data_IF_231779925920
#
_entry.id   IF_231779925920
#
_cell.length_a   1.000
_cell.length_b   1.000
_cell.length_c   1.000
_cell.angle_alpha   90.00
_cell.angle_beta   90.00
_cell.angle_gamma   90.00
#
_symmetry.space_group_name_H-M   'P 1'
#
loop_
_entity.id
_entity.type
_entity.pdbx_description
1 polymer ?
2 polymer ?
3 non-polymer ?
4 water ?
#
# COMPACT_ATOMS: atom_id res chain seq x y z
N UNK A 26 -11.12 -17.54 -16.59
CA UNK A 26 -9.98 -17.33 -17.49
C UNK A 26 -9.68 -15.84 -17.67
N UNK A 27 -8.58 -15.31 -17.11
CA UNK A 27 -8.16 -13.91 -17.39
C UNK A 27 -6.66 -13.74 -17.61
N UNK A 28 -5.87 -14.06 -16.59
CA UNK A 28 -4.39 -13.89 -16.58
C UNK A 28 -3.87 -14.58 -15.31
N UNK A 29 -2.86 -15.44 -15.41
CA UNK A 29 -2.47 -16.30 -14.28
C UNK A 29 -1.82 -15.44 -13.18
N UNK A 30 -1.17 -14.37 -13.58
CA UNK A 30 -0.51 -13.45 -12.61
C UNK A 30 -1.62 -12.86 -11.74
N UNK A 31 -2.70 -12.44 -12.36
CA UNK A 31 -3.82 -11.89 -11.59
C UNK A 31 -4.31 -12.97 -10.60
N UNK A 32 -4.61 -14.18 -11.08
CA UNK A 32 -5.04 -15.33 -10.23
C UNK A 32 -4.07 -15.48 -9.07
N UNK A 33 -2.78 -15.44 -9.35
CA UNK A 33 -1.73 -15.74 -8.36
C UNK A 33 -1.75 -14.60 -7.33
N UNK A 34 -1.88 -13.34 -7.77
CA UNK A 34 -1.91 -12.23 -6.83
C UNK A 34 -3.14 -12.35 -5.92
N UNK A 35 -4.26 -12.82 -6.46
CA UNK A 35 -5.47 -12.89 -5.62
C UNK A 35 -5.22 -13.91 -4.53
N UNK A 36 -4.58 -15.03 -4.78
CA UNK A 36 -4.42 -16.08 -3.72
C UNK A 36 -3.30 -15.64 -2.79
N UNK A 37 -2.42 -14.74 -3.25
CA UNK A 37 -1.34 -14.24 -2.39
C UNK A 37 -1.88 -13.16 -1.45
N UNK A 38 -3.10 -12.67 -1.66
CA UNK A 38 -3.63 -11.53 -0.88
C UNK A 38 -3.62 -11.89 0.61
N UNK A 39 -2.93 -11.12 1.47
CA UNK A 39 -2.91 -11.36 2.92
C UNK A 39 -4.28 -11.29 3.58
N UNK A 40 -4.45 -12.04 4.67
CA UNK A 40 -5.64 -12.03 5.56
C UNK A 40 -5.78 -10.65 6.22
N UNK A 41 -7.04 -10.30 6.48
CA UNK A 41 -7.48 -9.13 7.30
C UNK A 41 -6.71 -9.09 8.63
N UNK A 42 -6.30 -7.86 9.03
CA UNK A 42 -5.56 -7.49 10.28
C UNK A 42 -6.49 -6.55 11.05
N UNK A 43 -6.68 -6.82 12.35
CA UNK A 43 -7.45 -5.96 13.27
C UNK A 43 -6.52 -4.87 13.86
N UNK A 44 -7.04 -3.64 13.96
CA UNK A 44 -6.38 -2.50 14.64
C UNK A 44 -6.22 -2.77 16.14
N UNK A 45 -7.24 -3.32 16.78
CA UNK A 45 -7.29 -3.57 18.26
C UNK A 45 -6.78 -2.36 19.02
N UNK A 46 -7.46 -1.21 18.91
CA UNK A 46 -7.17 -0.06 19.75
C UNK A 46 -7.45 -0.44 21.23
N UNK A 47 -6.58 0.03 22.12
CA UNK A 47 -6.55 -0.33 23.55
C UNK A 47 -7.79 0.29 24.17
N UNK A 48 -8.73 -0.55 24.64
CA UNK A 48 -9.99 -0.02 25.13
C UNK A 48 -9.78 0.62 26.49
N UNK A 49 -8.61 0.41 27.11
CA UNK A 49 -8.35 1.01 28.45
C UNK A 49 -7.81 2.45 28.27
N UNK A 50 -7.45 2.81 27.03
CA UNK A 50 -6.76 4.11 26.84
C UNK A 50 -7.79 5.18 26.46
N UNK A 51 -7.76 6.38 27.07
CA UNK A 51 -8.69 7.42 26.67
C UNK A 51 -8.48 7.81 25.20
N UNK A 52 -9.55 8.15 24.49
CA UNK A 52 -9.50 8.58 23.07
C UNK A 52 -8.72 9.90 22.97
N UNK A 53 -7.75 9.97 22.07
CA UNK A 53 -6.87 11.14 21.88
C UNK A 53 -6.18 11.00 20.53
N UNK A 54 -5.57 12.11 20.11
CA UNK A 54 -4.81 12.13 18.84
C UNK A 54 -3.68 11.11 19.01
N UNK A 55 -3.06 11.05 20.19
CA UNK A 55 -1.92 10.13 20.46
C UNK A 55 -2.42 8.69 20.37
N UNK A 56 -3.58 8.37 20.97
CA UNK A 56 -4.12 7.00 20.83
C UNK A 56 -4.34 6.61 19.35
N UNK A 57 -5.03 7.46 18.60
CA UNK A 57 -5.36 7.25 17.18
C UNK A 57 -4.07 6.99 16.38
N UNK A 58 -3.08 7.86 16.54
CA UNK A 58 -1.80 7.78 15.82
C UNK A 58 -1.01 6.56 16.28
N UNK A 59 -1.00 6.25 17.58
CA UNK A 59 -0.37 5.02 18.11
C UNK A 59 -1.06 3.80 17.45
N UNK A 60 -2.39 3.80 17.39
CA UNK A 60 -3.12 2.63 16.80
C UNK A 60 -2.78 2.46 15.33
N UNK A 61 -2.79 3.56 14.58
CA UNK A 61 -2.44 3.53 13.14
C UNK A 61 -1.01 3.06 12.94
N UNK A 62 -0.03 3.58 13.67
CA UNK A 62 1.38 3.18 13.46
C UNK A 62 1.57 1.72 13.81
N UNK A 63 0.91 1.25 14.89
CA UNK A 63 0.98 -0.17 15.30
C UNK A 63 0.41 -1.08 14.19
N UNK A 64 -0.77 -0.73 13.68
CA UNK A 64 -1.42 -1.43 12.54
C UNK A 64 -0.47 -1.46 11.34
N UNK A 65 0.14 -0.34 11.02
CA UNK A 65 1.10 -0.25 9.87
C UNK A 65 2.29 -1.17 10.08
N UNK A 66 2.92 -1.12 11.24
CA UNK A 66 4.01 -2.07 11.61
C UNK A 66 3.62 -3.53 11.27
N UNK A 67 2.44 -3.95 11.69
CA UNK A 67 1.98 -5.37 11.53
C UNK A 67 1.75 -5.63 10.03
N UNK A 68 1.09 -4.72 9.34
CA UNK A 68 0.81 -4.85 7.87
C UNK A 68 2.14 -4.93 7.12
N UNK A 69 3.16 -4.20 7.58
CA UNK A 69 4.42 -4.24 6.81
C UNK A 69 5.04 -5.65 6.81
N UNK A 70 4.92 -6.42 7.88
CA UNK A 70 5.43 -7.81 7.93
C UNK A 70 4.74 -8.62 6.82
N UNK A 71 3.43 -8.47 6.71
CA UNK A 71 2.57 -9.23 5.75
C UNK A 71 2.89 -8.73 4.34
N UNK A 72 3.13 -7.44 4.16
CA UNK A 72 3.55 -6.89 2.82
C UNK A 72 4.87 -7.50 2.34
N UNK A 73 5.84 -7.62 3.21
CA UNK A 73 7.12 -8.26 2.84
C UNK A 73 6.84 -9.69 2.35
N UNK A 74 6.06 -10.49 3.06
CA UNK A 74 5.75 -11.88 2.65
C UNK A 74 5.06 -11.93 1.30
N UNK A 75 4.10 -11.03 1.12
CA UNK A 75 3.29 -10.90 -0.13
C UNK A 75 4.20 -10.59 -1.34
N UNK A 76 5.17 -9.71 -1.16
CA UNK A 76 6.05 -9.30 -2.28
C UNK A 76 6.78 -10.52 -2.84
N UNK A 77 7.16 -11.46 -1.99
CA UNK A 77 7.91 -12.67 -2.35
C UNK A 77 7.10 -13.54 -3.30
N UNK A 78 5.76 -13.42 -3.30
CA UNK A 78 4.85 -14.16 -4.21
C UNK A 78 4.83 -13.54 -5.59
N UNK A 79 5.35 -12.32 -5.74
CA UNK A 79 5.17 -11.60 -7.03
C UNK A 79 6.21 -12.19 -7.96
N UNK A 80 5.81 -12.76 -9.13
CA UNK A 80 6.78 -13.40 -10.00
C UNK A 80 7.96 -12.46 -10.34
N UNK A 81 9.17 -12.98 -10.12
CA UNK A 81 10.45 -12.31 -10.38
C UNK A 81 10.94 -11.48 -9.21
N UNK A 82 10.08 -11.08 -8.31
CA UNK A 82 10.51 -10.17 -7.20
C UNK A 82 11.68 -10.82 -6.44
N UNK A 83 11.55 -12.11 -6.10
CA UNK A 83 12.54 -12.90 -5.35
C UNK A 83 13.87 -13.02 -6.06
N UNK A 84 13.90 -12.84 -7.36
CA UNK A 84 15.11 -13.10 -8.15
C UNK A 84 15.94 -11.84 -8.22
N UNK A 85 15.38 -10.69 -7.81
CA UNK A 85 16.16 -9.45 -7.62
C UNK A 85 17.11 -9.65 -6.46
N UNK A 86 18.22 -8.89 -6.43
CA UNK A 86 19.11 -8.80 -5.26
C UNK A 86 18.29 -8.39 -4.05
N UNK A 87 18.76 -8.79 -2.87
CA UNK A 87 18.15 -8.33 -1.59
C UNK A 87 18.20 -6.78 -1.57
N UNK A 88 19.27 -6.15 -2.08
CA UNK A 88 19.34 -4.66 -2.10
C UNK A 88 18.16 -4.09 -2.89
N UNK A 89 17.87 -4.69 -4.05
CA UNK A 89 16.82 -4.22 -4.99
C UNK A 89 15.44 -4.54 -4.37
N UNK A 90 15.29 -5.71 -3.77
CA UNK A 90 14.03 -6.02 -3.01
C UNK A 90 13.79 -4.96 -1.90
N UNK A 91 14.82 -4.59 -1.16
CA UNK A 91 14.74 -3.58 -0.06
C UNK A 91 14.39 -2.22 -0.66
N UNK A 92 15.04 -1.83 -1.76
CA UNK A 92 14.82 -0.50 -2.38
C UNK A 92 13.38 -0.35 -2.85
N UNK A 93 12.84 -1.37 -3.52
CA UNK A 93 11.46 -1.26 -4.03
C UNK A 93 10.48 -1.13 -2.83
N UNK A 94 10.67 -1.93 -1.79
CA UNK A 94 9.79 -1.88 -0.60
C UNK A 94 9.99 -0.55 0.17
N UNK A 95 11.21 -0.03 0.23
CA UNK A 95 11.51 1.25 0.94
C UNK A 95 10.82 2.38 0.18
N UNK A 96 10.69 2.29 -1.14
CA UNK A 96 10.00 3.37 -1.89
C UNK A 96 8.47 3.17 -1.87
N UNK A 97 7.96 1.92 -1.93
CA UNK A 97 6.53 1.69 -2.22
C UNK A 97 5.69 1.36 -0.98
N UNK A 98 6.28 1.09 0.18
CA UNK A 98 5.53 0.54 1.35
C UNK A 98 4.28 1.36 1.60
N UNK A 99 4.37 2.67 1.66
CA UNK A 99 3.22 3.48 2.10
C UNK A 99 2.15 3.44 0.98
N UNK A 100 2.52 3.43 -0.29
CA UNK A 100 1.56 3.28 -1.41
C UNK A 100 0.78 1.96 -1.24
N UNK A 101 1.48 0.91 -0.89
CA UNK A 101 0.82 -0.41 -0.68
C UNK A 101 -0.16 -0.30 0.50
N UNK A 102 0.25 0.31 1.64
CA UNK A 102 -0.65 0.46 2.82
C UNK A 102 -1.88 1.25 2.38
N UNK A 103 -1.67 2.39 1.71
CA UNK A 103 -2.74 3.31 1.35
C UNK A 103 -3.72 2.59 0.40
N UNK A 104 -3.20 1.85 -0.59
CA UNK A 104 -4.09 1.18 -1.58
C UNK A 104 -5.02 0.20 -0.87
N UNK A 105 -4.51 -0.51 0.16
CA UNK A 105 -5.30 -1.34 1.08
C UNK A 105 -6.43 -0.55 1.72
N UNK A 106 -6.12 0.59 2.32
CA UNK A 106 -7.17 1.40 3.03
C UNK A 106 -8.18 1.84 1.98
N UNK A 107 -7.71 2.23 0.79
CA UNK A 107 -8.64 2.72 -0.25
C UNK A 107 -9.59 1.56 -0.69
N UNK A 108 -9.07 0.38 -0.93
CA UNK A 108 -9.87 -0.74 -1.44
C UNK A 108 -10.92 -1.11 -0.37
N UNK A 109 -10.54 -1.11 0.91
CA UNK A 109 -11.46 -1.54 2.01
C UNK A 109 -12.59 -0.51 2.13
N UNK A 110 -12.39 0.70 1.64
CA UNK A 110 -13.28 1.85 1.79
C UNK A 110 -14.27 2.01 0.65
N UNK A 111 -14.18 1.22 -0.43
CA UNK A 111 -14.98 1.56 -1.65
C UNK A 111 -16.50 1.50 -1.39
N UNK A 112 -16.98 0.63 -0.52
CA UNK A 112 -18.45 0.50 -0.28
C UNK A 112 -18.93 1.48 0.79
N UNK A 113 -18.03 2.29 1.35
CA UNK A 113 -18.34 3.26 2.43
C UNK A 113 -18.43 4.66 1.81
N UNK A 114 -18.96 5.59 2.57
CA UNK A 114 -19.16 7.00 2.15
C UNK A 114 -18.47 7.87 3.20
N UNK A 115 -17.41 8.52 2.79
CA UNK A 115 -16.65 9.54 3.57
C UNK A 115 -16.08 8.90 4.84
N UNK A 116 -15.80 7.62 4.79
CA UNK A 116 -15.15 6.90 5.91
C UNK A 116 -14.03 6.05 5.33
N UNK A 117 -12.97 5.90 6.12
CA UNK A 117 -11.79 5.10 5.72
C UNK A 117 -11.63 3.90 6.63
N UNK A 118 -11.67 2.74 6.01
CA UNK A 118 -11.60 1.45 6.72
C UNK A 118 -10.15 1.05 6.89
N UNK A 119 -9.48 1.64 7.88
CA UNK A 119 -8.11 1.21 8.23
C UNK A 119 -8.11 -0.27 8.60
N UNK A 120 -9.17 -0.67 9.30
CA UNK A 120 -9.40 -2.07 9.69
C UNK A 120 -10.88 -2.21 10.01
N UNK A 121 -11.35 -3.45 10.08
CA UNK A 121 -12.79 -3.67 10.27
C UNK A 121 -13.22 -3.09 11.61
N UNK A 122 -12.30 -3.01 12.58
CA UNK A 122 -12.53 -2.41 13.91
C UNK A 122 -11.91 -1.01 14.00
N UNK A 123 -11.59 -0.33 12.88
CA UNK A 123 -10.99 1.03 12.91
C UNK A 123 -11.40 1.80 11.65
N UNK A 124 -12.61 2.30 11.69
CA UNK A 124 -13.24 3.08 10.60
C UNK A 124 -13.23 4.54 11.03
N UNK A 125 -12.49 5.34 10.28
CA UNK A 125 -12.33 6.79 10.58
C UNK A 125 -13.26 7.64 9.71
N UNK A 126 -14.05 8.48 10.35
CA UNK A 126 -14.92 9.50 9.72
C UNK A 126 -14.19 10.86 9.84
N UNK A 127 -14.81 11.91 9.35
CA UNK A 127 -14.22 13.26 9.28
C UNK A 127 -13.81 13.76 10.69
N UNK A 128 -14.68 13.63 11.68
CA UNK A 128 -14.40 14.13 13.06
C UNK A 128 -13.18 13.40 13.63
N UNK A 129 -13.12 12.08 13.52
CA UNK A 129 -11.97 11.30 14.03
C UNK A 129 -10.75 11.73 13.22
N UNK A 130 -10.92 12.06 11.97
CA UNK A 130 -9.75 12.54 11.19
C UNK A 130 -9.29 13.88 11.77
N UNK A 131 -10.21 14.80 12.07
CA UNK A 131 -9.84 16.11 12.67
C UNK A 131 -9.15 15.85 14.02
N UNK A 132 -9.71 14.96 14.84
CA UNK A 132 -9.21 14.78 16.22
C UNK A 132 -7.79 14.21 16.15
N UNK A 133 -7.45 13.44 15.11
CA UNK A 133 -6.13 12.76 14.95
C UNK A 133 -5.12 13.67 14.21
N UNK A 134 -5.52 14.86 13.74
CA UNK A 134 -4.67 15.76 12.91
C UNK A 134 -4.48 15.22 11.50
N UNK A 135 -5.42 14.37 11.03
CA UNK A 135 -5.30 13.65 9.74
C UNK A 135 -6.35 14.13 8.72
N UNK A 136 -6.98 15.27 8.93
CA UNK A 136 -8.03 15.71 7.99
C UNK A 136 -7.43 15.89 6.57
N UNK A 137 -6.26 16.53 6.41
CA UNK A 137 -5.73 16.78 5.02
C UNK A 137 -5.33 15.45 4.36
N UNK A 138 -4.66 14.58 5.10
CA UNK A 138 -4.19 13.26 4.60
C UNK A 138 -5.40 12.36 4.29
N UNK A 139 -6.38 12.30 5.18
CA UNK A 139 -7.54 11.40 4.97
C UNK A 139 -8.41 11.96 3.85
N UNK A 140 -8.51 13.26 3.67
CA UNK A 140 -9.24 13.88 2.53
C UNK A 140 -8.58 13.43 1.20
N UNK A 141 -7.27 13.35 1.16
CA UNK A 141 -6.55 12.94 -0.08
C UNK A 141 -6.83 11.45 -0.34
N UNK A 142 -6.83 10.64 0.70
CA UNK A 142 -7.13 9.19 0.54
C UNK A 142 -8.59 9.04 0.05
N UNK A 143 -9.50 9.84 0.54
CA UNK A 143 -10.91 9.81 0.09
C UNK A 143 -11.01 10.24 -1.38
N UNK A 144 -10.08 11.05 -1.86
CA UNK A 144 -10.04 11.46 -3.29
C UNK A 144 -9.64 10.23 -4.12
N UNK A 145 -8.75 9.38 -3.61
CA UNK A 145 -8.41 8.12 -4.30
C UNK A 145 -9.65 7.25 -4.28
N UNK A 146 -10.35 7.21 -3.16
CA UNK A 146 -11.54 6.34 -3.03
C UNK A 146 -12.56 6.78 -4.09
N UNK A 147 -12.82 8.07 -4.18
CA UNK A 147 -13.89 8.62 -5.05
C UNK A 147 -13.57 8.17 -6.48
N UNK A 148 -12.32 8.31 -6.90
CA UNK A 148 -11.98 7.96 -8.30
C UNK A 148 -12.20 6.46 -8.50
N UNK A 149 -11.76 5.63 -7.57
CA UNK A 149 -11.86 4.17 -7.78
C UNK A 149 -13.32 3.77 -7.67
N UNK A 150 -14.15 4.47 -6.89
CA UNK A 150 -15.60 4.13 -6.90
C UNK A 150 -16.21 4.41 -8.28
N UNK A 151 -15.93 5.55 -8.88
CA UNK A 151 -16.47 5.93 -10.23
C UNK A 151 -15.96 4.97 -11.30
N UNK A 152 -14.77 4.44 -11.18
CA UNK A 152 -14.22 3.44 -12.14
C UNK A 152 -14.72 2.02 -11.85
N UNK A 153 -15.43 1.82 -10.76
CA UNK A 153 -15.84 0.47 -10.25
C UNK A 153 -14.62 -0.46 -10.18
N UNK A 154 -13.60 -0.06 -9.45
CA UNK A 154 -12.37 -0.87 -9.22
C UNK A 154 -12.75 -2.26 -8.73
N UNK A 155 -12.20 -3.32 -9.35
CA UNK A 155 -12.44 -4.74 -9.04
C UNK A 155 -11.27 -5.23 -8.20
N UNK A 156 -11.47 -6.22 -7.35
CA UNK A 156 -10.33 -6.82 -6.58
C UNK A 156 -9.13 -7.18 -7.50
N UNK A 157 -9.40 -7.78 -8.64
CA UNK A 157 -8.36 -8.22 -9.59
C UNK A 157 -7.46 -7.01 -9.93
N UNK A 158 -8.08 -5.87 -10.16
CA UNK A 158 -7.43 -4.63 -10.61
C UNK A 158 -6.64 -4.05 -9.42
N UNK A 159 -7.22 -4.15 -8.25
CA UNK A 159 -6.54 -3.65 -7.04
C UNK A 159 -5.25 -4.41 -6.78
N UNK A 160 -5.27 -5.75 -6.79
CA UNK A 160 -4.07 -6.56 -6.43
C UNK A 160 -3.02 -6.31 -7.52
N UNK A 161 -3.45 -6.18 -8.75
CA UNK A 161 -2.50 -5.92 -9.87
C UNK A 161 -1.87 -4.52 -9.74
N UNK A 162 -2.66 -3.49 -9.42
CA UNK A 162 -2.11 -2.13 -9.19
C UNK A 162 -1.15 -2.15 -8.00
N UNK A 163 -1.44 -2.87 -6.90
CA UNK A 163 -0.52 -2.93 -5.70
C UNK A 163 0.82 -3.45 -6.17
N UNK A 164 0.83 -4.49 -7.01
CA UNK A 164 2.09 -5.10 -7.53
C UNK A 164 2.76 -4.07 -8.44
N UNK A 165 2.03 -3.41 -9.32
CA UNK A 165 2.62 -2.40 -10.22
C UNK A 165 3.20 -1.25 -9.41
N UNK A 166 2.53 -0.81 -8.34
CA UNK A 166 3.05 0.29 -7.49
C UNK A 166 4.37 -0.11 -6.86
N UNK A 167 4.52 -1.35 -6.44
CA UNK A 167 5.81 -1.88 -5.93
C UNK A 167 6.86 -1.81 -7.06
N UNK A 168 6.57 -2.40 -8.20
CA UNK A 168 7.58 -2.52 -9.28
C UNK A 168 7.94 -1.14 -9.79
N UNK A 169 7.00 -0.23 -9.84
CA UNK A 169 7.16 1.13 -10.43
C UNK A 169 7.47 2.21 -9.40
N UNK A 170 8.15 1.88 -8.30
CA UNK A 170 8.25 2.81 -7.15
C UNK A 170 9.35 3.85 -7.32
N UNK A 171 10.16 3.81 -8.40
CA UNK A 171 11.09 4.92 -8.71
C UNK A 171 12.14 5.13 -7.60
N UNK A 172 12.58 4.05 -6.98
CA UNK A 172 13.76 4.09 -6.08
C UNK A 172 14.99 4.66 -6.81
N UNK A 173 15.74 5.53 -6.13
CA UNK A 173 17.02 6.10 -6.60
C UNK A 173 18.16 5.08 -6.59
N UNK A 174 17.96 3.91 -5.97
CA UNK A 174 19.07 3.07 -5.47
C UNK A 174 19.12 1.74 -6.23
N UNK A 175 18.40 1.63 -7.35
CA UNK A 175 18.22 0.33 -8.03
C UNK A 175 19.56 -0.11 -8.63
N UNK A 176 19.98 -1.36 -8.36
CA UNK A 176 21.21 -1.97 -8.96
C UNK A 176 20.89 -2.43 -10.38
N UNK A 177 19.91 -3.32 -10.55
CA UNK A 177 19.57 -4.00 -11.84
C UNK A 177 18.35 -3.33 -12.47
N UNK A 178 18.61 -2.20 -13.10
CA UNK A 178 17.53 -1.37 -13.69
C UNK A 178 16.74 -2.18 -14.73
N UNK A 179 17.41 -2.93 -15.60
CA UNK A 179 16.72 -3.77 -16.61
C UNK A 179 15.83 -4.80 -15.90
N UNK A 180 16.26 -5.43 -14.81
CA UNK A 180 15.43 -6.48 -14.16
C UNK A 180 14.17 -5.84 -13.61
N UNK A 181 14.31 -4.64 -13.03
CA UNK A 181 13.17 -3.94 -12.39
C UNK A 181 12.19 -3.52 -13.51
N UNK A 182 12.72 -3.07 -14.63
CA UNK A 182 11.92 -2.73 -15.83
C UNK A 182 11.18 -4.00 -16.33
N UNK A 183 11.80 -5.18 -16.33
CA UNK A 183 11.14 -6.44 -16.78
C UNK A 183 10.03 -6.81 -15.79
N UNK A 184 10.23 -6.58 -14.49
CA UNK A 184 9.15 -6.84 -13.50
C UNK A 184 7.96 -5.89 -13.77
N UNK A 185 8.22 -4.60 -13.99
CA UNK A 185 7.18 -3.63 -14.42
C UNK A 185 6.44 -4.20 -15.64
N UNK A 186 7.17 -4.65 -16.66
CA UNK A 186 6.57 -5.03 -17.96
C UNK A 186 5.65 -6.21 -17.70
N UNK A 187 6.09 -7.18 -16.91
CA UNK A 187 5.34 -8.44 -16.66
C UNK A 187 3.99 -8.10 -16.04
N UNK A 188 4.05 -7.25 -15.03
CA UNK A 188 2.81 -6.83 -14.32
C UNK A 188 1.90 -5.96 -15.17
N UNK A 189 2.46 -4.99 -15.87
CA UNK A 189 1.68 -4.15 -16.80
C UNK A 189 0.96 -5.06 -17.82
N UNK A 190 1.69 -6.03 -18.39
CA UNK A 190 1.13 -7.00 -19.35
C UNK A 190 -0.07 -7.70 -18.69
N UNK A 191 0.08 -8.11 -17.44
CA UNK A 191 -0.99 -8.82 -16.73
C UNK A 191 -2.24 -7.92 -16.68
N UNK A 192 -2.07 -6.66 -16.26
CA UNK A 192 -3.18 -5.69 -16.22
C UNK A 192 -3.84 -5.55 -17.59
N UNK A 193 -3.05 -5.36 -18.65
CA UNK A 193 -3.56 -5.12 -20.00
C UNK A 193 -4.34 -6.37 -20.45
N UNK A 194 -3.77 -7.55 -20.22
CA UNK A 194 -4.44 -8.81 -20.65
C UNK A 194 -5.74 -8.96 -19.82
N UNK A 195 -5.75 -8.64 -18.54
CA UNK A 195 -6.99 -8.71 -17.70
C UNK A 195 -8.06 -7.78 -18.31
N UNK A 196 -7.66 -6.54 -18.61
CA UNK A 196 -8.61 -5.51 -19.09
C UNK A 196 -9.10 -5.88 -20.51
N UNK A 197 -8.25 -6.46 -21.31
CA UNK A 197 -8.60 -6.81 -22.71
C UNK A 197 -9.69 -7.88 -22.67
N UNK A 198 -9.60 -8.80 -21.71
CA UNK A 198 -10.56 -9.93 -21.57
C UNK A 198 -11.79 -9.52 -20.81
N UNK A 199 -11.66 -8.73 -19.75
CA UNK A 199 -12.82 -8.46 -18.84
C UNK A 199 -13.58 -7.21 -19.30
N UNK A 200 -12.91 -6.23 -19.96
CA UNK A 200 -13.54 -4.91 -20.20
C UNK A 200 -13.43 -4.46 -21.65
N UNK A 201 -13.96 -5.27 -22.56
CA UNK A 201 -13.88 -4.98 -24.01
C UNK A 201 -14.64 -3.67 -24.31
N UNK A 202 -15.55 -3.25 -23.42
CA UNK A 202 -16.35 -2.02 -23.61
C UNK A 202 -15.40 -0.83 -23.52
N UNK A 203 -14.28 -0.96 -22.82
CA UNK A 203 -13.39 0.21 -22.66
C UNK A 203 -11.98 -0.23 -23.00
N UNK A 204 -11.56 -0.11 -24.25
CA UNK A 204 -10.22 -0.57 -24.59
C UNK A 204 -9.10 0.23 -23.93
N UNK A 205 -9.38 1.37 -23.30
CA UNK A 205 -8.35 2.20 -22.60
C UNK A 205 -8.42 2.04 -21.08
N UNK A 206 -9.12 1.05 -20.59
CA UNK A 206 -9.33 0.92 -19.13
C UNK A 206 -7.97 0.69 -18.45
N UNK A 207 -7.11 -0.16 -18.97
CA UNK A 207 -5.76 -0.41 -18.37
C UNK A 207 -5.04 0.94 -18.20
N UNK A 208 -5.08 1.78 -19.24
CA UNK A 208 -4.40 3.08 -19.17
C UNK A 208 -5.00 3.94 -18.09
N UNK A 209 -6.31 3.94 -17.99
CA UNK A 209 -7.05 4.73 -17.01
C UNK A 209 -6.64 4.25 -15.60
N UNK A 210 -6.43 2.99 -15.36
CA UNK A 210 -5.94 2.40 -14.10
C UNK A 210 -4.52 2.88 -13.83
N UNK A 211 -3.65 2.89 -14.85
CA UNK A 211 -2.29 3.42 -14.65
C UNK A 211 -2.37 4.91 -14.27
N UNK A 212 -3.30 5.65 -14.84
CA UNK A 212 -3.45 7.10 -14.62
C UNK A 212 -3.84 7.46 -13.18
N UNK A 213 -4.22 6.45 -12.41
CA UNK A 213 -4.53 6.64 -10.97
C UNK A 213 -3.30 6.59 -10.09
N UNK A 214 -2.13 6.19 -10.61
CA UNK A 214 -0.91 5.95 -9.81
C UNK A 214 -0.31 7.30 -9.40
N UNK A 215 -0.44 8.42 -10.13
CA UNK A 215 0.16 9.69 -9.66
C UNK A 215 -0.45 10.16 -8.34
N UNK A 216 -1.78 10.04 -8.25
CA UNK A 216 -2.48 10.42 -7.03
C UNK A 216 -2.06 9.50 -5.88
N UNK A 217 -1.83 8.23 -6.12
CA UNK A 217 -1.39 7.32 -5.02
C UNK A 217 0.01 7.74 -4.54
N UNK A 218 0.87 8.08 -5.48
CA UNK A 218 2.25 8.55 -5.21
C UNK A 218 2.16 9.83 -4.35
N UNK A 219 1.38 10.79 -4.77
CA UNK A 219 1.25 12.11 -4.13
C UNK A 219 0.80 11.83 -2.69
N UNK A 220 -0.23 11.01 -2.54
CA UNK A 220 -0.90 10.78 -1.23
C UNK A 220 0.11 10.09 -0.31
N UNK A 221 0.84 9.10 -0.81
CA UNK A 221 1.85 8.30 -0.11
C UNK A 221 2.96 9.23 0.39
N UNK A 222 3.40 10.14 -0.47
CA UNK A 222 4.49 11.09 -0.11
C UNK A 222 4.03 11.92 1.10
N UNK A 223 2.81 12.45 1.03
CA UNK A 223 2.24 13.32 2.12
C UNK A 223 2.14 12.49 3.41
N UNK A 224 1.67 11.24 3.34
CA UNK A 224 1.56 10.32 4.50
C UNK A 224 2.93 10.12 5.14
N UNK A 225 3.96 9.76 4.35
CA UNK A 225 5.34 9.52 4.86
C UNK A 225 5.80 10.81 5.56
N UNK A 226 5.62 11.96 4.94
CA UNK A 226 6.11 13.25 5.52
C UNK A 226 5.38 13.54 6.85
N UNK A 227 4.08 13.31 6.87
CA UNK A 227 3.25 13.57 8.09
C UNK A 227 3.73 12.68 9.24
N UNK A 228 3.92 11.38 8.98
CA UNK A 228 4.33 10.40 10.00
C UNK A 228 5.80 10.62 10.38
N UNK A 229 6.65 11.03 9.44
CA UNK A 229 8.05 11.36 9.80
C UNK A 229 8.06 12.53 10.80
N UNK A 230 7.24 13.55 10.57
CA UNK A 230 7.10 14.71 11.48
C UNK A 230 6.58 14.26 12.86
N UNK A 231 5.66 13.30 12.92
CA UNK A 231 5.15 12.79 14.22
C UNK A 231 6.32 12.07 14.92
N UNK A 232 7.12 11.30 14.18
CA UNK A 232 8.32 10.61 14.70
C UNK A 232 9.22 11.64 15.37
N UNK A 233 9.51 12.75 14.68
CA UNK A 233 10.39 13.85 15.16
C UNK A 233 9.82 14.42 16.45
N UNK A 234 8.50 14.61 16.54
CA UNK A 234 7.86 15.25 17.72
C UNK A 234 7.91 14.34 18.95
N UNK A 235 8.18 13.03 18.78
CA UNK A 235 8.56 12.10 19.86
C UNK A 235 7.39 11.74 20.79
N UNK A 236 6.13 12.04 20.45
CA UNK A 236 4.97 11.86 21.39
C UNK A 236 4.23 10.55 21.11
N UNK A 237 4.55 9.90 20.01
CA UNK A 237 3.85 8.65 19.58
C UNK A 237 4.90 7.54 19.50
N UNK A 238 4.73 6.47 20.29
CA UNK A 238 5.64 5.33 20.20
C UNK A 238 5.38 4.62 18.87
N UNK A 239 6.46 4.12 18.28
CA UNK A 239 6.47 3.49 16.96
C UNK A 239 7.37 2.25 17.03
N UNK A 240 6.96 1.16 16.40
CA UNK A 240 7.75 -0.09 16.41
C UNK A 240 8.89 -0.02 15.40
N UNK A 241 9.78 -1.00 15.47
CA UNK A 241 11.11 -1.10 14.81
C UNK A 241 10.89 -1.06 13.29
N UNK A 242 10.03 -1.93 12.77
CA UNK A 242 9.88 -2.04 11.28
C UNK A 242 9.30 -0.75 10.71
N UNK A 243 8.27 -0.21 11.34
CA UNK A 243 7.63 1.04 10.87
C UNK A 243 8.66 2.17 10.83
N UNK A 244 9.41 2.27 11.93
CA UNK A 244 10.48 3.27 12.06
C UNK A 244 11.52 3.11 10.96
N UNK A 245 11.89 1.87 10.63
CA UNK A 245 12.98 1.58 9.65
C UNK A 245 12.51 2.07 8.27
N UNK A 246 11.23 1.84 7.93
CA UNK A 246 10.72 2.26 6.61
C UNK A 246 10.51 3.78 6.64
N UNK A 247 10.14 4.39 7.79
CA UNK A 247 10.04 5.88 7.84
C UNK A 247 11.42 6.48 7.64
N UNK A 248 12.46 5.85 8.17
CA UNK A 248 13.84 6.44 8.12
C UNK A 248 14.52 6.11 6.77
N UNK A 249 13.91 5.36 5.84
CA UNK A 249 14.58 5.04 4.56
C UNK A 249 14.79 6.31 3.71
N UNK A 250 15.88 6.36 2.92
CA UNK A 250 16.41 7.61 2.30
C UNK A 250 15.76 7.86 0.93
N UNK B 1 21.99 -3.82 7.03
CA UNK B 1 23.07 -4.45 7.86
C UNK B 1 22.41 -5.37 8.89
N UNK B 2 22.08 -4.82 10.06
CA UNK B 2 21.24 -5.46 11.12
C UNK B 2 19.77 -5.07 10.89
N UNK B 3 19.35 -4.93 9.64
CA UNK B 3 18.04 -4.33 9.26
C UNK B 3 16.93 -5.39 9.45
N UNK B 4 15.80 -4.99 10.04
CA UNK B 4 14.63 -5.90 10.21
C UNK B 4 14.04 -6.21 8.83
N UNK B 5 14.02 -5.22 7.93
CA UNK B 5 13.53 -5.42 6.54
C UNK B 5 14.36 -6.55 5.90
N UNK B 6 15.68 -6.46 5.97
CA UNK B 6 16.56 -7.50 5.36
C UNK B 6 16.25 -8.86 5.99
N UNK B 7 16.26 -8.93 7.32
CA UNK B 7 16.05 -10.19 8.08
C UNK B 7 14.73 -10.82 7.63
N UNK B 8 13.69 -10.02 7.45
CA UNK B 8 12.38 -10.57 7.06
C UNK B 8 12.43 -11.03 5.60
N UNK B 9 13.16 -10.33 4.73
CA UNK B 9 13.31 -10.73 3.31
C UNK B 9 14.08 -12.04 3.20
N UNK B 10 15.01 -12.31 4.12
CA UNK B 10 15.91 -13.47 4.04
C UNK B 10 15.21 -14.71 4.58
N UNK B 11 14.19 -14.56 5.42
CA UNK B 11 13.64 -15.67 6.25
C UNK B 11 12.47 -16.32 5.50
N UNK B 12 12.12 -17.56 5.87
CA UNK B 12 11.08 -18.40 5.19
C UNK B 12 10.98 -18.05 3.69
X LIG C 1 -0.59 6.15 7.83
X LIG C 1 -1.23 4.76 7.57
X LIG C 1 -1.37 3.75 8.53
X LIG C 1 -1.99 2.60 8.19
X LIG C 1 -2.22 1.46 8.84
X LIG C 1 -2.84 0.60 8.01
X LIG C 1 -2.98 1.18 6.84
X LIG C 1 -2.45 2.41 6.93
X LIG C 1 -2.31 3.37 6.00
X LIG C 1 -1.72 4.58 6.31
#
# INVERSE_FOLDING_TARGET
MGSSHHHHHHSSGLVPRGSHMPAKKPYNKIVSHLLVAEPEKIYAMPDPTVPDSDIKALTTLCDLADRELVVIIGWAKHIPGFSTLSLADQMSLLQSAWMEILILGVVYRSLSFEDELVYADDYIMDEDQSKLAGLLDLNNAILQLVKKYKSMKLEKEEFVTLKAIALANSDSMHIEDVEAVQKLQDVLHEALQDYEAGQHMEDPRRAGKMLMTLPLLRQTSTKAVQHFYNIKLEGKVPMHKLFLEMLEAKV
NNSLLLHLLKSQTIP
A1EGB CLAJ CAE CAD CAB CAA NAH NAI CAC CAG CAF
#
